data_IF_781161333403
#
_entry.id   IF_781161333403
#
_cell.length_a   1.000
_cell.length_b   1.000
_cell.length_c   1.000
_cell.angle_alpha   90.00
_cell.angle_beta   90.00
_cell.angle_gamma   90.00
#
_symmetry.space_group_name_H-M   'P 1'
#
loop_
_entity.id
_entity.type
_entity.pdbx_description
1 polymer ?
#
# COMPACT_ATOMS: atom_id res chain seq x y z
N UNK A 1 -18.48 1.11 47.68
CA UNK A 1 -18.89 2.20 46.64
C UNK A 1 -18.17 1.74 45.65
N UNK A 2 -18.49 1.39 44.44
CA UNK A 2 -17.56 0.95 43.26
C UNK A 2 -17.82 1.77 42.56
N UNK A 3 -16.64 2.30 41.89
CA UNK A 3 -16.66 3.21 41.12
C UNK A 3 -17.36 3.11 40.03
N UNK A 4 -17.91 4.04 38.88
CA UNK A 4 -18.17 3.47 37.37
C UNK A 4 -17.65 3.18 36.58
N UNK A 5 -17.50 1.81 36.28
CA UNK A 5 -16.16 1.59 35.02
C UNK A 5 -16.47 2.53 33.82
N UNK A 6 -16.09 3.33 33.42
CA UNK A 6 -16.32 4.36 32.46
C UNK A 6 -16.10 3.10 31.25
N UNK A 7 -16.67 2.95 30.15
CA UNK A 7 -16.34 2.42 29.28
C UNK A 7 -15.14 3.23 28.04
N UNK A 8 -13.81 2.50 27.93
CA UNK A 8 -13.33 3.06 27.05
C UNK A 8 -13.43 3.82 25.38
N UNK A 9 -14.40 3.01 25.35
CA UNK A 9 -15.23 4.04 23.96
C UNK A 9 -15.63 5.54 24.67
N UNK A 10 -16.26 5.89 25.98
CA UNK A 10 -16.30 7.42 26.52
C UNK A 10 -15.24 7.99 26.37
N UNK A 11 -14.06 7.39 26.87
CA UNK A 11 -12.95 8.02 27.40
C UNK A 11 -12.25 8.53 25.25
N UNK A 12 -12.22 7.23 24.47
CA UNK A 12 -11.40 7.74 23.39
C UNK A 12 -12.14 7.60 22.23
N UNK A 13 -12.96 8.47 22.23
CA UNK A 13 -13.86 8.46 21.02
C UNK A 13 -13.38 8.16 19.51
N UNK A 14 -11.85 8.53 19.16
CA UNK A 14 -11.83 8.15 17.91
C UNK A 14 -11.32 6.48 17.68
N UNK A 15 -11.32 5.84 18.84
CA UNK A 15 -11.40 4.23 18.77
C UNK A 15 -12.43 3.83 17.56
N UNK A 16 -13.31 4.22 17.45
CA UNK A 16 -14.81 3.95 17.06
C UNK A 16 -14.56 3.91 15.45
N UNK A 17 -13.90 4.94 15.23
CA UNK A 17 -12.83 5.48 13.38
C UNK A 17 -12.45 4.58 13.29
N UNK A 18 -11.21 4.48 14.22
CA UNK A 18 -9.90 3.82 13.67
C UNK A 18 -10.20 2.29 13.70
N UNK A 19 -11.12 1.66 14.10
CA UNK A 19 -11.96 0.12 13.78
C UNK A 19 -12.14 -0.16 12.56
N UNK A 20 -13.06 0.81 11.68
CA UNK A 20 -13.76 1.18 10.47
C UNK A 20 -12.47 1.34 9.45
N UNK A 21 -11.85 2.52 9.80
CA UNK A 21 -10.54 2.60 9.03
C UNK A 21 -9.54 1.20 8.65
N UNK A 22 -8.60 0.92 9.59
CA UNK A 22 -8.79 -0.43 9.43
C UNK A 22 -9.32 -1.70 8.99
N UNK A 23 -10.51 -1.72 9.05
CA UNK A 23 -11.41 -2.63 8.48
C UNK A 23 -11.04 -2.87 6.73
N UNK A 24 -11.62 -1.17 6.52
CA UNK A 24 -11.37 -0.89 5.11
C UNK A 24 -9.77 -0.87 4.37
N UNK A 25 -8.81 -1.42 4.96
CA UNK A 25 -7.59 -1.23 4.47
C UNK A 25 -7.56 -2.63 4.37
N UNK A 26 -7.61 -3.65 5.15
CA UNK A 26 -7.52 -4.98 5.60
C UNK A 26 -8.52 -5.68 4.25
N UNK A 27 -9.65 -5.43 4.12
CA UNK A 27 -10.52 -5.41 3.36
C UNK A 27 -10.24 -5.20 1.96
N UNK A 28 -9.67 -3.53 1.86
CA UNK A 28 -8.77 -3.44 0.24
C UNK A 28 -8.23 -4.27 -0.08
N UNK A 29 -7.14 -4.83 0.97
CA UNK A 29 -5.88 -5.33 0.12
C UNK A 29 -6.31 -7.28 0.08
N UNK A 30 -7.63 -7.80 0.56
CA UNK A 30 -7.89 -9.20 0.12
C UNK A 30 -8.79 -9.22 -1.03
N UNK A 31 -9.90 -7.97 -1.12
CA UNK A 31 -10.91 -7.91 -2.20
C UNK A 31 -10.55 -7.09 -3.45
N UNK A 32 -9.29 -6.00 -3.35
CA UNK A 32 -8.94 -5.57 -4.37
C UNK A 32 -10.11 -4.53 -5.17
N UNK A 33 -10.80 -4.06 -4.36
CA UNK A 33 -12.37 -3.56 -4.69
C UNK A 33 -11.47 -2.22 -5.62
N UNK A 34 -12.30 -2.20 -6.92
CA UNK A 34 -11.67 -0.84 -7.74
C UNK A 34 -12.42 0.55 -7.21
N UNK A 35 -11.69 1.54 -7.42
CA UNK A 35 -11.58 2.61 -6.80
C UNK A 35 -13.05 3.27 -6.96
N UNK A 36 -13.27 3.08 -7.73
CA UNK A 36 -14.83 4.08 -8.54
C UNK A 36 -16.15 2.96 -7.68
N UNK A 37 -15.91 2.09 -6.81
CA UNK A 37 -17.20 1.76 -5.54
C UNK A 37 -16.27 2.43 -4.66
N UNK A 38 -15.09 2.33 -4.16
CA UNK A 38 -15.09 2.70 -2.72
C UNK A 38 -15.24 4.23 -3.35
N UNK A 39 -15.38 5.14 -4.26
CA UNK A 39 -15.83 6.57 -4.27
C UNK A 39 -16.89 6.37 -4.34
N UNK A 40 -17.76 5.88 -4.62
CA UNK A 40 -19.37 5.96 -4.49
C UNK A 40 -19.11 5.69 -3.73
N UNK A 41 -19.04 4.88 -2.60
CA UNK A 41 -19.86 4.67 -1.12
C UNK A 41 -18.84 5.53 -0.28
N UNK A 42 -18.39 6.63 -0.76
CA UNK A 42 -17.56 7.35 -0.03
C UNK A 42 -18.65 8.86 0.29
N UNK A 43 -18.65 8.93 -1.63
CA UNK A 43 -19.65 10.15 -1.45
C UNK A 43 -21.18 9.86 -1.11
N UNK A 44 -21.59 8.73 -1.26
CA UNK A 44 -22.75 8.57 -0.89
C UNK A 44 -22.93 8.31 1.16
N UNK A 45 -21.89 8.14 1.49
CA UNK A 45 -22.18 8.21 3.30
C UNK A 45 -21.46 9.49 3.70
N UNK A 46 -20.82 10.17 2.80
CA UNK A 46 -20.70 11.78 3.04
C UNK A 46 -21.93 12.56 2.92
N UNK A 47 -22.66 12.22 2.03
CA UNK A 47 -23.78 12.81 1.58
C UNK A 47 -24.87 12.75 2.81
N UNK A 48 -25.03 11.26 2.93
CA UNK A 48 -25.98 11.25 3.98
C UNK A 48 -25.40 11.39 5.77
N UNK A 49 -24.35 11.29 5.63
CA UNK A 49 -23.97 12.38 6.95
C UNK A 49 -24.24 13.71 7.06
N UNK A 50 -23.74 14.01 6.06
CA UNK A 50 -24.23 15.80 6.02
C UNK A 50 -25.37 15.99 6.00
N UNK A 51 -26.78 15.41 5.36
CA UNK A 51 -27.64 15.87 5.23
C UNK A 51 -28.44 15.52 6.68
N UNK A 52 -28.05 13.94 7.37
CA UNK A 52 -28.26 14.34 8.90
C UNK A 52 -28.00 15.39 9.92
N UNK A 53 -27.29 16.04 9.29
CA UNK A 53 -26.90 17.21 10.33
C UNK A 53 -27.99 18.30 9.96
N UNK A 54 -28.28 18.60 8.86
CA UNK A 54 -29.65 19.01 8.32
C UNK A 54 -31.19 19.09 9.06
N UNK A 55 -31.24 17.65 9.39
CA UNK A 55 -32.65 17.25 9.97
C UNK A 55 -32.84 17.78 11.56
N UNK A 56 -34.22 18.09 11.87
CA UNK A 56 -34.57 18.67 12.76
C UNK A 56 -34.06 17.49 14.35
N UNK A 57 -33.83 18.14 15.31
CA UNK A 57 -33.44 17.24 16.29
C UNK A 57 -33.68 16.21 17.12
N UNK A 58 -35.45 16.27 16.76
CA UNK A 58 -36.36 15.68 17.22
C UNK A 58 -36.34 14.01 16.40
N UNK A 59 -36.30 14.04 15.03
CA UNK A 59 -36.18 13.18 14.04
C UNK A 59 -34.88 12.56 14.14
N UNK A 60 -33.72 13.00 14.32
CA UNK A 60 -31.86 13.00 14.32
C UNK A 60 -32.03 11.33 15.77
N UNK A 61 -33.23 10.89 16.56
CA UNK A 61 -32.95 9.72 17.51
C UNK A 61 -33.55 8.93 16.77
N UNK A 62 -33.84 8.56 16.09
CA UNK A 62 -34.92 7.64 15.62
C UNK A 62 -33.76 7.21 14.56
N UNK A 63 -32.94 8.29 13.33
CA UNK A 63 -31.85 7.97 12.97
C UNK A 63 -30.61 7.66 12.99
N UNK A 64 -30.08 8.04 14.27
CA UNK A 64 -28.76 7.61 14.92
C UNK A 64 -28.17 6.59 14.54
N UNK A 65 -28.89 5.53 13.98
CA UNK A 65 -28.21 4.48 13.85
C UNK A 65 -27.84 4.14 12.38
N UNK A 66 -28.66 5.23 11.61
CA UNK A 66 -27.49 5.25 9.93
C UNK A 66 -27.19 6.01 10.05
N UNK A 67 -27.12 7.01 10.44
CA UNK A 67 -25.68 8.19 10.95
C UNK A 67 -24.94 7.39 11.31
N UNK A 68 -24.28 6.38 12.07
CA UNK A 68 -23.64 5.86 12.98
C UNK A 68 -22.88 4.85 11.45
N UNK A 69 -24.20 4.21 10.80
CA UNK A 69 -23.70 3.28 9.72
C UNK A 69 -23.32 3.79 8.99
N UNK A 70 -23.42 4.92 8.39
CA UNK A 70 -22.91 6.21 7.36
C UNK A 70 -21.49 6.87 7.52
N UNK A 71 -21.31 6.90 8.74
CA UNK A 71 -19.95 7.35 9.47
C UNK A 71 -18.87 5.63 9.15
N UNK A 72 -19.75 4.89 9.67
CA UNK A 72 -18.71 3.55 9.18
C UNK A 72 -18.19 3.41 8.44
N UNK A 73 -19.29 3.58 7.39
CA UNK A 73 -19.07 3.10 6.01
C UNK A 73 -17.97 4.13 5.34
N UNK A 74 -18.30 5.52 5.73
CA UNK A 74 -17.27 6.93 5.35
C UNK A 74 -15.67 6.11 5.44
N UNK A 75 -15.42 5.63 6.98
CA UNK A 75 -14.19 5.53 7.33
C UNK A 75 -13.55 4.02 6.80
N UNK A 76 -14.47 3.24 6.37
CA UNK A 76 -14.06 2.06 5.34
C UNK A 76 -13.67 2.19 4.20
N UNK A 77 -14.42 3.10 3.62
CA UNK A 77 -14.31 3.44 2.11
C UNK A 77 -13.05 4.56 2.38
N UNK A 78 -12.63 5.35 3.18
CA UNK A 78 -11.89 5.92 3.24
C UNK A 78 -9.90 4.98 3.36
N UNK A 79 -10.26 4.06 4.46
CA UNK A 79 -9.37 3.17 4.46
C UNK A 79 -8.76 2.73 3.44
N UNK A 80 -10.11 1.85 2.41
CA UNK A 80 -9.79 1.36 1.00
C UNK A 80 -9.63 1.79 0.63
N UNK A 81 -9.46 3.39 0.02
CA UNK A 81 -9.12 4.21 -0.78
C UNK A 81 -7.39 4.71 -0.36
N UNK A 82 -6.94 5.10 0.40
CA UNK A 82 -5.50 5.49 1.21
C UNK A 82 -4.94 3.96 1.24
N UNK A 83 -4.88 2.38 1.46
CA UNK A 83 -4.47 1.50 0.60
C UNK A 83 -4.64 1.32 -0.51
N UNK A 84 -5.29 1.64 -1.73
CA UNK A 84 -5.19 1.11 -3.06
C UNK A 84 -4.06 2.65 -3.66
N UNK A 85 -4.73 3.74 -3.44
CA UNK A 85 -3.70 4.59 -3.52
C UNK A 85 -2.04 4.40 -3.34
N UNK A 86 -1.76 3.56 -2.09
CA UNK A 86 -0.65 3.34 -1.58
C UNK A 86 0.41 2.42 -2.47
N UNK A 87 -0.38 1.19 -2.79
CA UNK A 87 -0.21 0.12 -3.64
C UNK A 87 0.06 1.06 -4.68
N UNK A 88 1.71 0.15 -5.17
CA UNK A 88 2.56 0.54 -5.79
C UNK A 88 2.10 0.29 -7.11
N UNK A 89 1.27 -0.67 -7.43
CA UNK A 89 1.22 -1.88 -8.80
C UNK A 89 -0.12 -0.72 -9.21
N UNK A 90 -0.69 -0.20 -8.66
CA UNK A 90 -1.78 0.65 -9.24
C UNK A 90 -0.91 2.41 -9.69
N UNK A 91 0.28 2.34 -9.39
CA UNK A 91 0.79 3.55 -10.03
C UNK A 91 1.21 3.60 -11.45
N UNK A 92 0.90 4.47 -12.27
CA UNK A 92 1.63 4.75 -13.83
C UNK A 92 2.84 4.56 -14.14
N UNK A 93 3.50 4.32 -13.03
CA UNK A 93 4.60 4.98 -13.66
C UNK A 93 5.47 3.16 -13.07
N UNK A 94 4.39 2.31 -12.14
CA UNK A 94 5.46 1.29 -11.95
C UNK A 94 5.79 -0.08 -13.03
N UNK A 95 7.13 0.16 -12.94
CA UNK A 95 8.03 -0.33 -13.70
C UNK A 95 6.96 -1.86 -14.13
N UNK A 96 6.66 -3.04 -13.63
CA UNK A 96 6.34 -4.09 -13.89
C UNK A 96 4.99 -3.93 -14.69
N UNK A 97 4.31 -2.88 -15.07
CA UNK A 97 3.31 -2.60 -16.16
C UNK A 97 4.35 -2.41 -17.63
N UNK A 98 5.51 -2.35 -17.70
CA UNK A 98 5.92 -1.88 -18.67
C UNK A 98 7.20 -2.87 -19.27
N UNK A 99 7.45 -3.71 -17.82
CA UNK A 99 8.82 -4.61 -17.99
C UNK A 99 8.84 -6.00 -19.15
N UNK A 100 9.69 -6.10 -19.79
CA UNK A 100 9.78 -7.28 -20.68
C UNK A 100 10.78 -7.76 -20.27
N UNK A 101 11.04 -9.25 -20.25
CA UNK A 101 12.63 -9.86 -19.92
C UNK A 101 13.63 -9.49 -20.66
N UNK A 102 13.25 -9.03 -21.71
CA UNK A 102 14.13 -8.24 -23.14
C UNK A 102 15.09 -7.43 -22.75
N UNK A 103 14.20 -6.50 -22.24
CA UNK A 103 14.50 -5.16 -21.81
C UNK A 103 15.45 -4.92 -20.29
N UNK A 104 16.57 -3.82 -20.34
CA UNK A 104 17.76 -3.92 -19.41
C UNK A 104 17.01 -2.68 -18.40
N UNK A 105 17.46 -2.61 -17.20
CA UNK A 105 16.84 -1.50 -16.31
C UNK A 105 18.15 -1.04 -15.81
N UNK A 106 17.76 0.63 -15.70
CA UNK A 106 18.82 1.09 -14.89
C UNK A 106 18.06 1.24 -13.49
N UNK A 107 18.60 0.85 -11.97
CA UNK A 107 18.51 0.95 -10.93
C UNK A 107 19.69 1.76 -10.00
N UNK A 108 19.01 2.23 -8.87
CA UNK A 108 19.79 2.81 -7.91
C UNK A 108 19.92 2.40 -6.76
N UNK A 109 20.93 1.54 -6.21
CA UNK A 109 21.00 1.29 -4.83
C UNK A 109 20.63 2.10 -3.84
N UNK A 110 19.45 1.18 -2.68
CA UNK A 110 18.92 2.41 -2.15
C UNK A 110 19.58 1.64 -0.84
N UNK A 111 20.32 0.73 -0.42
CA UNK A 111 21.34 0.47 0.68
C UNK A 111 22.56 -0.01 -0.33
N UNK A 112 23.49 -0.09 0.96
CA UNK A 112 24.68 -1.22 1.09
C UNK A 112 24.68 -2.73 0.48
N UNK A 113 25.45 -3.23 -0.34
CA UNK A 113 25.22 -4.75 0.05
C UNK A 113 25.56 -5.30 1.00
N UNK A 114 24.48 -6.25 1.61
CA UNK A 114 24.65 -6.69 2.97
C UNK A 114 25.32 -8.27 2.20
N UNK A 115 26.21 -9.01 3.13
CA UNK A 115 26.65 -10.40 2.89
C UNK A 115 25.89 -10.86 3.49
N UNK A 116 25.87 -12.04 2.84
CA UNK A 116 24.61 -13.40 3.22
C UNK A 116 25.87 -14.24 3.18
N UNK A 117 25.18 -15.39 3.01
CA UNK A 117 26.37 -17.11 3.38
C UNK A 117 26.99 -17.30 1.79
N UNK A 118 26.36 -16.82 1.18
CA UNK A 118 26.47 -16.95 -0.41
C UNK A 118 26.44 -16.18 -1.68
N UNK A 119 26.17 -14.65 -0.78
CA UNK A 119 25.66 -13.78 -2.08
C UNK A 119 26.11 -12.77 -1.17
N UNK A 120 25.86 -11.32 -1.82
CA UNK A 120 25.77 -10.07 -1.37
C UNK A 120 24.20 -9.74 -1.66
N UNK A 121 23.56 -9.17 -0.63
CA UNK A 121 21.96 -8.33 -1.07
C UNK A 121 21.64 -7.23 -1.12
N UNK A 122 21.31 -6.66 -1.84
CA UNK A 122 20.88 -5.14 -2.00
C UNK A 122 19.71 -4.91 -2.37
N UNK A 123 19.14 -4.06 -1.88
CA UNK A 123 17.57 -3.09 -2.46
C UNK A 123 18.11 -2.09 -3.41
N UNK A 124 17.28 -1.93 -4.12
CA UNK A 124 17.34 -1.13 -5.58
C UNK A 124 16.18 -0.24 -6.06
N UNK A 125 16.11 1.00 -6.43
CA UNK A 125 15.09 1.61 -6.71
C UNK A 125 15.21 1.25 -8.44
N UNK A 126 14.00 0.97 -9.34
CA UNK A 126 14.35 0.65 -10.70
C UNK A 126 13.88 2.25 -10.93
N UNK A 127 14.47 3.03 -11.90
CA UNK A 127 14.83 4.44 -12.03
C UNK A 127 14.10 4.49 -13.96
N UNK A 128 14.87 3.47 -14.94
CA UNK A 128 14.24 3.46 -15.90
C UNK A 128 14.46 2.13 -16.74
N UNK A 129 13.38 1.83 -17.67
CA UNK A 129 13.29 0.82 -18.34
C UNK A 129 14.29 1.40 -19.79
N UNK A 130 15.03 0.54 -20.54
CA UNK A 130 15.97 0.71 -21.42
C UNK A 130 15.18 -0.09 -22.27
N UNK A 131 14.49 0.38 -23.28
CA UNK A 131 13.55 -0.72 -24.51
C UNK A 131 14.01 0.03 -25.56
N UNK A 132 14.78 -0.65 -26.56
CA UNK A 132 15.32 -0.44 -27.83
C UNK A 132 15.44 1.35 -27.83
N UNK A 133 16.59 2.10 -28.04
CA UNK A 133 17.13 3.19 -27.59
C UNK A 133 16.10 4.10 -27.18
N UNK A 134 14.84 3.97 -26.34
CA UNK A 134 14.42 4.43 -25.50
C UNK A 134 14.46 4.15 -24.28
N UNK A 135 14.72 5.33 -23.01
CA UNK A 135 15.10 5.37 -22.18
C UNK A 135 13.44 5.48 -21.36
N UNK A 136 12.62 4.73 -20.75
CA UNK A 136 11.35 5.19 -20.01
C UNK A 136 11.58 5.20 -18.58
N UNK A 137 11.39 6.27 -18.06
CA UNK A 137 11.49 6.97 -16.58
C UNK A 137 10.30 5.65 -15.67
N UNK A 138 10.72 5.18 -14.60
CA UNK A 138 9.36 4.04 -13.91
C UNK A 138 10.05 4.22 -12.47
N UNK A 139 9.13 3.43 -11.62
CA UNK A 139 8.85 3.61 -10.57
C UNK A 139 9.15 1.95 -10.14
N UNK A 140 9.94 1.50 -8.88
CA UNK A 140 9.33 0.14 -8.52
C UNK A 140 10.96 0.01 -7.32
N UNK A 141 10.39 -1.06 -6.16
CA UNK A 141 11.75 -1.43 -6.02
C UNK A 141 11.98 -3.43 -6.36
N UNK A 142 13.62 -3.40 -5.98
CA UNK A 142 14.07 -4.81 -6.90
C UNK A 142 14.89 -5.43 -5.77
N UNK A 143 14.92 -6.63 -5.60
CA UNK A 143 16.24 -6.98 -4.24
C UNK A 143 17.12 -7.58 -5.46
N UNK A 144 18.63 -6.97 -5.43
CA UNK A 144 19.55 -7.71 -5.96
C UNK A 144 20.34 -8.77 -5.45
N UNK A 145 21.17 -9.80 -5.79
CA UNK A 145 21.75 -10.71 -5.44
C UNK A 145 22.96 -10.55 -6.57
N UNK A 146 24.25 -10.23 -5.72
CA UNK A 146 25.31 -10.52 -6.23
C UNK A 146 26.18 -11.67 -6.15
N UNK A 147 26.69 -12.08 -6.40
CA UNK A 147 27.73 -13.37 -6.57
C UNK A 147 29.27 -12.76 -5.29
N UNK A 148 29.43 -13.29 -4.51
CA UNK A 148 30.72 -12.97 -4.14
C UNK A 148 31.80 -12.98 -4.65
N UNK A 149 31.96 -11.84 -5.27
CA UNK A 149 33.18 -11.33 -6.63
C UNK A 149 33.97 -9.88 -5.74
N UNK A 150 35.23 -9.75 -5.68
CA UNK A 150 35.96 -8.08 -5.37
C UNK A 150 35.16 -7.17 -5.41
N UNK A 151 34.86 -7.11 -6.78
CA UNK A 151 34.38 -5.85 -8.04
C UNK A 151 33.26 -5.35 -6.67
N UNK A 152 32.27 -6.30 -5.86
CA UNK A 152 31.49 -5.60 -5.28
C UNK A 152 31.42 -4.67 -3.83
N UNK A 153 33.08 -4.37 -3.37
CA UNK A 153 33.39 -3.42 -2.52
C UNK A 153 33.55 -2.44 -2.62
N UNK A 154 33.18 -1.85 -4.29
CA UNK A 154 33.06 -0.20 -4.10
C UNK A 154 31.58 0.18 -4.70
N UNK A 155 30.52 -0.91 -4.82
CA UNK A 155 29.29 -0.65 -4.22
C UNK A 155 28.82 0.16 -3.27
N UNK A 156 28.12 1.44 -3.27
CA UNK A 156 27.80 2.30 -2.31
C UNK A 156 26.48 2.50 -2.61
N UNK A 157 25.47 3.19 -1.41
CA UNK A 157 23.83 3.82 -1.13
C UNK A 157 24.17 4.92 -2.84
N UNK A 158 23.37 4.85 -3.44
CA UNK A 158 23.12 5.87 -4.80
C UNK A 158 24.15 4.97 -5.60
N UNK A 159 24.98 3.98 -5.52
CA UNK A 159 25.46 3.55 -7.12
C UNK A 159 24.45 3.07 -8.13
N UNK A 160 24.27 3.61 -9.25
CA UNK A 160 23.39 3.02 -10.06
C UNK A 160 24.54 1.74 -11.14
N UNK A 161 23.31 1.11 -11.51
CA UNK A 161 23.21 -0.44 -12.56
C UNK A 161 22.37 -0.33 -13.60
N UNK A 162 23.05 -0.92 -14.33
CA UNK A 162 22.38 -1.68 -15.56
C UNK A 162 22.14 -3.06 -15.40
N UNK A 163 20.79 -3.54 -15.04
CA UNK A 163 20.68 -5.03 -15.05
C UNK A 163 19.97 -5.32 -16.54
N UNK A 164 20.65 -6.48 -17.02
CA UNK A 164 20.20 -7.05 -18.51
C UNK A 164 19.80 -8.34 -18.00
N UNK A 165 19.85 -8.92 -16.89
CA UNK A 165 19.41 -10.30 -16.21
C UNK A 165 17.62 -10.33 -16.52
N UNK A 166 16.72 -11.63 -16.78
CA UNK A 166 15.96 -10.88 -16.46
C UNK A 166 15.49 -11.02 -15.00
N UNK A 167 14.25 -10.37 -14.71
CA UNK A 167 14.17 -10.08 -13.20
C UNK A 167 13.27 -11.97 -13.07
N UNK A 168 13.45 -12.29 -11.76
CA UNK A 168 12.50 -13.21 -11.59
C UNK A 168 11.20 -13.17 -10.23
N UNK A 169 10.76 -13.59 -10.59
CA UNK A 169 9.30 -13.33 -9.14
C UNK A 169 9.68 -13.97 -8.10
N UNK A 170 9.86 -13.11 -6.86
CA UNK A 170 9.76 -13.88 -5.61
C UNK A 170 8.52 -14.39 -5.41
N UNK A 171 9.02 -15.80 -5.52
CA UNK A 171 7.89 -16.75 -4.99
C UNK A 171 7.58 -16.32 -3.36
N UNK A 172 6.32 -16.78 -3.46
CA UNK A 172 6.08 -16.84 -2.03
C UNK A 172 6.49 -18.34 -1.21
N UNK A 173 6.79 -18.14 -0.32
CA UNK A 173 7.15 -18.80 0.55
C UNK A 173 5.33 -19.72 0.98
N UNK A 174 5.72 -21.15 0.52
CA UNK A 174 4.33 -22.30 0.94
C UNK A 174 3.73 -21.55 2.22
N UNK A 175 4.42 -21.21 3.48
CA UNK A 175 4.50 -21.05 4.46
C UNK A 175 2.71 -20.11 5.08
N UNK A 176 1.84 -20.67 5.68
CA UNK A 176 0.75 -19.98 5.37
C UNK A 176 1.08 -18.48 6.71
N UNK A 177 0.77 -17.41 6.04
CA UNK A 177 0.85 -16.02 7.09
C UNK A 177 2.52 -16.00 6.65
N UNK A 178 3.46 -15.83 5.92
CA UNK A 178 4.17 -15.01 4.94
C UNK A 178 3.64 -13.97 4.33
N UNK A 179 4.75 -13.00 4.31
CA UNK A 179 4.21 -11.73 3.67
C UNK A 179 4.36 -12.31 1.83
N UNK A 180 3.31 -12.10 1.03
CA UNK A 180 3.50 -11.62 -0.31
C UNK A 180 4.75 -10.56 -0.65
N UNK A 181 6.10 -10.63 -1.16
CA UNK A 181 6.32 -9.87 -1.49
C UNK A 181 6.36 -9.03 -3.52
#
# INVERSE_FOLDING_TARGET
MSLPVIHVWKKAPFIRYLFPLIAGIVLQWNLQIPPGILWFILVTSSITTITFFLIPFFERYKLSALSGLAVTLLFIALGGLLSWYKNIQHDKYWFGKKYKNENALIVTLIEIPVEKTKSYKANASVDYILQNDSCIKTKGTIILYFKKDSKLSSLEYGSQLIITKPLQEIMTSDNPGCFNY
#
